data_IF_681302943116
#
_entry.id   IF_681302943116
#
_cell.length_a   1.000
_cell.length_b   1.000
_cell.length_c   1.000
_cell.angle_alpha   90.00
_cell.angle_beta   90.00
_cell.angle_gamma   90.00
#
_symmetry.space_group_name_H-M   'P 1'
#
loop_
_entity.id
_entity.type
_entity.pdbx_description
1 polymer ?
#
# COMPACT_ATOMS: atom_id res chain seq x y z
N UNK A 1 -21.55 -10.67 -11.03
CA UNK A 1 -20.54 -11.17 -9.53
C UNK A 1 -19.60 -10.33 -9.53
N UNK A 2 -18.77 -9.68 -8.57
CA UNK A 2 -17.83 -9.22 -9.14
C UNK A 2 -17.07 -9.70 -8.09
N UNK A 3 -15.89 -10.07 -8.70
CA UNK A 3 -14.60 -10.91 -8.19
C UNK A 3 -13.70 -9.78 -7.93
N UNK A 4 -13.41 -9.77 -6.73
CA UNK A 4 -12.22 -8.95 -6.30
C UNK A 4 -11.05 -9.87 -6.87
N UNK A 5 -9.89 -8.70 -8.19
CA UNK A 5 -9.12 -8.98 -8.40
C UNK A 5 -7.97 -8.82 -7.16
N UNK A 6 -7.99 -8.86 -6.25
CA UNK A 6 -7.32 -8.88 -5.31
C UNK A 6 -8.04 -8.46 -3.97
N UNK A 7 -7.66 -9.79 -3.38
CA UNK A 7 -8.12 -10.17 -1.51
C UNK A 7 -8.01 -9.52 -1.02
N UNK A 8 -8.70 -9.27 -0.32
CA UNK A 8 -8.81 -8.53 1.42
C UNK A 8 -7.38 -8.64 1.56
N UNK A 9 -6.82 -9.83 1.82
CA UNK A 9 -5.80 -10.36 2.67
C UNK A 9 -4.45 -9.96 1.62
N UNK A 10 -4.68 -9.55 0.40
CA UNK A 10 -3.50 -8.97 -0.58
C UNK A 10 -3.45 -7.30 -0.12
N UNK A 11 -4.29 -6.44 -0.22
CA UNK A 11 -4.53 -5.48 0.37
C UNK A 11 -3.74 -4.95 1.82
N UNK A 12 -4.33 -5.99 2.54
CA UNK A 12 -3.59 -5.72 4.17
C UNK A 12 -1.72 -6.12 4.24
N UNK A 13 -1.87 -7.13 3.33
CA UNK A 13 0.11 -7.24 3.08
C UNK A 13 0.84 -6.36 2.56
N UNK A 14 -0.18 -5.51 1.56
CA UNK A 14 0.54 -4.70 0.95
C UNK A 14 0.67 -2.62 1.44
N UNK A 15 -0.44 -3.03 2.57
CA UNK A 15 -0.67 -1.89 3.36
C UNK A 15 0.64 -2.15 4.54
N UNK A 16 0.83 -3.01 5.14
CA UNK A 16 1.72 -3.36 5.94
C UNK A 16 3.44 -3.43 5.50
N UNK A 17 3.48 -3.95 4.01
CA UNK A 17 4.61 -4.06 3.73
C UNK A 17 4.92 -2.45 3.45
N UNK A 18 3.98 -1.57 2.60
CA UNK A 18 4.25 -0.18 2.41
C UNK A 18 4.49 0.66 3.27
N UNK A 19 4.03 0.27 4.59
CA UNK A 19 4.12 1.19 6.00
C UNK A 19 5.55 0.69 6.62
N UNK A 20 6.29 -0.29 6.35
CA UNK A 20 7.44 -1.00 6.60
C UNK A 20 8.36 0.21 5.48
N UNK A 21 8.15 -0.39 4.44
CA UNK A 21 9.07 0.93 3.18
C UNK A 21 9.00 2.15 3.93
N UNK A 22 8.12 2.25 4.34
CA UNK A 22 8.13 4.23 4.85
C UNK A 22 9.10 4.13 6.01
N UNK A 23 8.70 3.42 7.04
CA UNK A 23 9.53 3.24 7.73
C UNK A 23 11.06 2.95 7.68
N UNK A 24 11.76 2.17 6.66
CA UNK A 24 12.94 2.30 6.44
C UNK A 24 13.40 3.19 5.17
N UNK A 25 12.30 4.08 4.91
CA UNK A 25 12.78 5.34 3.96
C UNK A 25 13.34 6.33 4.74
N UNK A 26 12.53 6.62 6.17
CA UNK A 26 12.82 7.53 7.26
C UNK A 26 14.29 6.70 7.86
N UNK A 27 14.61 6.12 8.17
CA UNK A 27 15.46 5.61 8.89
C UNK A 27 16.99 5.60 7.42
N UNK A 28 16.58 5.20 6.46
CA UNK A 28 17.32 5.19 5.48
C UNK A 28 18.25 6.87 5.02
N UNK A 29 17.12 7.95 5.16
CA UNK A 29 17.64 9.28 5.34
C UNK A 29 19.00 9.70 5.37
N UNK A 30 18.93 9.59 6.61
CA UNK A 30 20.48 9.87 7.44
C UNK A 30 21.80 9.16 6.60
N UNK A 31 21.69 8.06 6.36
CA UNK A 31 22.63 6.94 5.66
C UNK A 31 22.77 7.68 3.50
N UNK A 32 21.66 7.41 3.38
CA UNK A 32 21.71 7.80 2.20
C UNK A 32 20.45 7.94 1.23
N UNK A 33 20.17 8.97 0.94
CA UNK A 33 19.24 9.80 -0.10
C UNK A 33 18.76 9.00 -0.62
N UNK A 34 19.33 8.67 -2.09
CA UNK A 34 18.92 7.26 -2.87
C UNK A 34 18.47 5.83 -1.93
N UNK A 35 19.18 5.73 -1.24
CA UNK A 35 18.34 4.56 -0.37
C UNK A 35 17.05 4.84 -0.38
N UNK A 36 16.92 6.18 0.62
CA UNK A 36 15.64 6.49 1.22
C UNK A 36 14.59 7.48 -0.15
N UNK A 37 14.90 7.34 -1.37
CA UNK A 37 14.41 7.70 -2.14
C UNK A 37 13.68 6.52 -2.87
N UNK A 38 14.70 5.40 -2.73
CA UNK A 38 14.24 4.05 -3.80
C UNK A 38 13.09 3.49 -2.62
N UNK A 39 13.40 3.43 -1.23
CA UNK A 39 11.80 2.94 -0.47
C UNK A 39 11.00 3.83 -0.20
N UNK A 40 11.35 4.88 -0.26
CA UNK A 40 9.67 5.88 -0.30
C UNK A 40 8.80 5.46 -1.79
N UNK A 41 9.54 5.30 -3.25
CA UNK A 41 8.77 5.29 -4.18
C UNK A 41 8.10 3.97 -4.06
N UNK A 42 8.98 3.08 -3.68
CA UNK A 42 7.95 1.52 -2.88
C UNK A 42 6.87 1.50 -2.42
N UNK A 43 7.29 2.07 -1.12
CA UNK A 43 6.18 2.77 0.32
C UNK A 43 4.93 3.16 -0.35
N UNK A 44 5.22 4.37 -1.49
CA UNK A 44 3.76 5.39 -2.81
C UNK A 44 2.92 3.88 -2.91
N UNK A 45 3.99 3.27 -3.97
CA UNK A 45 3.21 2.41 -4.52
C UNK A 45 2.80 1.50 -4.08
N UNK A 46 3.51 0.74 -2.72
CA UNK A 46 2.10 -0.08 -1.99
C UNK A 46 1.26 0.49 -1.48
N UNK A 47 1.38 1.44 -0.55
CA UNK A 47 0.32 1.87 -0.50
C UNK A 47 -1.37 2.65 -1.42
N UNK A 48 -0.45 2.87 -2.68
CA UNK A 48 -1.07 3.25 -4.01
C UNK A 48 -1.85 2.07 -4.45
N UNK A 49 -0.96 1.16 -4.27
CA UNK A 49 -2.37 -0.33 -4.40
C UNK A 49 -3.09 -1.21 -3.59
N UNK A 50 -2.91 -0.43 -2.31
CA UNK A 50 -3.46 -0.70 -1.30
C UNK A 50 -4.95 -0.26 -1.17
N UNK A 51 -4.38 1.06 -1.63
CA UNK A 51 -5.97 2.15 -1.69
C UNK A 51 -6.72 1.97 -2.91
N UNK A 52 -5.90 1.44 -4.19
CA UNK A 52 -6.88 1.67 -4.98
C UNK A 52 -7.42 0.08 -5.27
N UNK A 53 -7.10 -0.76 -4.90
CA UNK A 53 -8.27 -2.23 -3.85
C UNK A 53 -9.29 -1.50 -3.51
N UNK A 54 -9.23 -0.42 -2.50
CA UNK A 54 -10.53 0.34 -1.58
C UNK A 54 -11.47 1.56 -2.68
N UNK A 55 -10.55 2.03 -3.53
CA UNK A 55 -11.58 3.06 -4.57
C UNK A 55 -12.79 1.71 -5.38
N UNK A 56 -12.00 0.40 -5.71
CA UNK A 56 -12.99 -0.85 -6.68
C UNK A 56 -14.17 -1.16 -5.34
N UNK A 57 -13.75 -1.33 -4.14
CA UNK A 57 -15.01 -1.43 -2.99
C UNK A 57 -15.72 -0.19 -3.24
N UNK A 58 -15.18 0.90 -3.20
CA UNK A 58 -16.11 2.07 -2.58
C UNK A 58 -16.68 2.24 -3.93
N UNK A 59 -16.31 2.37 -5.10
CA UNK A 59 -16.94 2.29 -6.35
C UNK A 59 -18.02 1.82 -6.50
N UNK A 60 -17.92 0.34 -6.08
CA UNK A 60 -19.09 -0.76 -6.26
C UNK A 60 -20.03 -0.74 -5.25
N UNK A 61 -19.85 0.79 -4.15
CA UNK A 61 -20.96 0.71 -2.95
C UNK A 61 -20.87 0.09 -1.97
N UNK A 62 -19.89 -1.44 -1.86
CA UNK A 62 -19.89 -2.47 -1.09
C UNK A 62 -19.43 -1.89 0.02
N UNK A 63 -20.60 -1.72 0.53
CA UNK A 63 -20.69 -1.29 2.21
C UNK A 63 -19.88 -2.80 3.07
N UNK A 64 -18.58 -2.56 3.07
CA UNK A 64 -18.07 -3.30 3.97
C UNK A 64 -18.86 -3.38 5.89
N UNK A 65 -19.02 -3.43 5.85
CA UNK A 65 -19.87 -4.47 7.51
C UNK A 65 -18.19 -4.58 8.06
N UNK A 66 -17.54 -3.86 9.35
CA UNK A 66 -16.49 -4.37 10.01
C UNK A 66 -17.23 -5.58 10.76
#
# INVERSE_FOLDING_TARGET
MLQPNIDFRGRVWRALAGLGFAIASGSAWPHSQIAAGVFGVIAAFLLFEASRGWCAARACKIKTPF
#
